data_IF_428480283238
#
_entry.id   IF_428480283238
#
_cell.length_a   1.000
_cell.length_b   1.000
_cell.length_c   1.000
_cell.angle_alpha   90.00
_cell.angle_beta   90.00
_cell.angle_gamma   90.00
#
_symmetry.space_group_name_H-M   'P 1'
#
loop_
_entity.id
_entity.type
_entity.pdbx_description
1 polymer ?
#
# COMPACT_ATOMS: atom_id res chain seq x y z
N UNK A 1 -10.42 16.49 -15.97
CA UNK A 1 -10.94 15.34 -15.62
C UNK A 1 -9.52 14.62 -14.60
N UNK A 2 -10.36 14.78 -13.74
CA UNK A 2 -9.92 13.88 -12.25
C UNK A 2 -9.50 12.31 -12.33
N UNK A 3 -8.44 11.65 -13.34
CA UNK A 3 -8.71 9.95 -13.02
C UNK A 3 -8.41 9.67 -12.02
N UNK A 4 -9.27 9.19 -11.24
CA UNK A 4 -8.67 9.37 -9.70
C UNK A 4 -8.66 7.78 -10.26
N UNK A 5 -7.04 7.40 -9.72
CA UNK A 5 -6.23 6.23 -9.93
C UNK A 5 -6.84 4.76 -8.68
N UNK A 6 -6.85 4.06 -9.74
CA UNK A 6 -7.45 2.89 -9.08
C UNK A 6 -6.90 2.65 -7.76
N UNK A 7 -7.59 1.80 -6.62
CA UNK A 7 -6.95 1.40 -5.30
C UNK A 7 -6.10 0.15 -5.56
N UNK A 8 -6.84 -0.18 -6.63
CA UNK A 8 -5.72 -1.83 -7.01
C UNK A 8 -4.11 -1.41 -7.54
N UNK A 9 -4.40 -0.47 -8.48
CA UNK A 9 -3.21 0.42 -9.05
C UNK A 9 -2.14 0.90 -7.98
N UNK A 10 -2.70 1.62 -6.62
CA UNK A 10 -2.03 2.43 -6.01
C UNK A 10 -1.75 0.95 -5.15
N UNK A 11 -1.90 -0.52 -4.54
CA UNK A 11 -1.72 -1.20 -4.04
C UNK A 11 -0.26 -2.32 -4.84
N UNK A 12 -0.21 -2.45 -5.89
CA UNK A 12 0.65 -3.01 -7.02
C UNK A 12 2.01 -1.60 -6.92
N UNK A 13 1.82 -0.48 -6.79
CA UNK A 13 2.73 0.45 -6.80
C UNK A 13 3.76 0.27 -5.84
N UNK A 14 2.81 0.13 -4.35
CA UNK A 14 3.57 0.43 -3.20
C UNK A 14 4.11 -1.24 -2.86
N UNK A 15 3.33 -2.41 -3.48
CA UNK A 15 4.16 -3.80 -3.79
C UNK A 15 6.02 -4.10 -3.92
N UNK A 16 5.71 -2.80 -5.56
CA UNK A 16 6.74 -3.21 -6.12
C UNK A 16 7.62 -2.18 -5.37
N UNK A 17 7.68 -1.18 -4.69
CA UNK A 17 8.03 -0.26 -3.78
C UNK A 17 8.74 -0.86 -2.82
N UNK A 18 8.23 -1.59 -2.47
CA UNK A 18 8.61 -2.53 -1.07
C UNK A 18 9.93 -3.82 -1.59
N UNK A 19 9.74 -4.29 -2.99
CA UNK A 19 10.45 -4.72 -3.44
C UNK A 19 11.95 -4.41 -3.86
N UNK A 20 11.94 -2.69 -3.37
CA UNK A 20 13.23 -1.99 -3.93
C UNK A 20 13.18 -1.83 -5.37
N UNK A 21 12.31 -1.47 -5.95
CA UNK A 21 12.35 -1.41 -7.52
C UNK A 21 11.97 0.05 -7.42
N UNK A 22 13.37 0.30 -8.93
CA UNK A 22 13.28 1.68 -9.04
C UNK A 22 11.95 2.53 -9.66
N UNK A 23 11.87 3.82 -9.64
CA UNK A 23 10.44 4.46 -9.54
C UNK A 23 10.54 4.69 -10.94
N UNK A 24 11.46 4.20 -12.33
CA UNK A 24 11.46 4.25 -13.51
C UNK A 24 10.96 2.98 -14.25
N UNK A 25 11.48 1.63 -13.63
CA UNK A 25 11.16 0.35 -14.15
C UNK A 25 9.71 0.32 -13.59
N UNK A 26 9.34 0.88 -12.47
CA UNK A 26 7.52 1.06 -12.04
C UNK A 26 6.67 1.29 -13.02
N UNK A 27 7.17 3.11 -13.60
CA UNK A 27 6.50 3.30 -14.28
C UNK A 27 6.48 2.48 -15.94
N UNK A 28 7.58 2.03 -16.41
CA UNK A 28 7.38 1.54 -17.23
C UNK A 28 6.19 0.19 -17.29
N UNK A 29 6.46 -0.48 -16.47
CA UNK A 29 5.83 -1.73 -16.18
C UNK A 29 4.33 -1.51 -16.14
N UNK A 30 3.78 0.00 -15.54
CA UNK A 30 2.44 0.45 -15.02
C UNK A 30 1.98 1.09 -16.16
N UNK A 31 2.97 1.40 -16.89
CA UNK A 31 2.34 2.90 -18.19
C UNK A 31 1.98 3.63 -17.03
N UNK A 32 2.35 4.52 -15.57
CA UNK A 32 2.09 5.52 -14.99
C UNK A 32 3.13 6.59 -15.18
N UNK A 33 2.50 7.80 -15.32
CA UNK A 33 3.65 8.77 -14.79
C UNK A 33 4.30 8.93 -13.61
N UNK A 34 5.34 8.75 -14.39
CA UNK A 34 6.13 9.02 -12.32
C UNK A 34 6.10 9.81 -11.75
N UNK A 35 5.49 11.44 -11.72
CA UNK A 35 4.98 11.85 -11.00
C UNK A 35 4.11 11.51 -9.78
N UNK A 36 3.29 10.86 -10.53
CA UNK A 36 1.60 10.11 -9.81
C UNK A 36 2.32 8.74 -8.74
N UNK A 37 3.62 7.95 -9.24
CA UNK A 37 4.09 7.14 -8.26
C UNK A 37 5.04 7.52 -7.34
N UNK A 38 5.38 8.79 -7.56
CA UNK A 38 5.85 9.88 -6.53
C UNK A 38 4.65 10.21 -5.66
N UNK A 39 3.77 10.40 -6.02
CA UNK A 39 3.08 10.92 -5.10
C UNK A 39 1.93 10.31 -4.29
N UNK A 40 1.96 8.89 -4.38
CA UNK A 40 1.32 7.55 -4.17
C UNK A 40 2.28 7.23 -3.23
N UNK A 41 3.62 6.96 -3.66
CA UNK A 41 4.93 6.90 -2.48
C UNK A 41 4.69 7.82 -1.40
N UNK A 42 5.42 8.81 -1.97
CA UNK A 42 5.33 10.24 -0.83
C UNK A 42 3.81 9.48 0.63
N UNK A 43 2.82 9.77 -0.22
CA UNK A 43 1.65 9.57 0.94
C UNK A 43 2.06 8.23 1.68
N UNK A 44 2.64 6.97 1.14
CA UNK A 44 2.67 5.82 1.67
C UNK A 44 3.67 6.27 2.95
N UNK A 45 4.67 7.06 2.49
CA UNK A 45 5.41 7.29 3.76
C UNK A 45 5.51 8.01 4.63
N UNK A 46 4.63 8.96 4.25
CA UNK A 46 3.94 10.06 5.15
C UNK A 46 2.83 9.58 5.95
N UNK A 47 2.27 8.61 5.61
CA UNK A 47 0.94 7.85 6.88
C UNK A 47 1.08 6.29 7.18
N UNK A 48 2.11 5.62 6.35
CA UNK A 48 1.89 3.97 6.59
C UNK A 48 0.96 3.41 5.92
N UNK A 49 0.20 4.05 4.92
CA UNK A 49 -0.58 3.37 4.73
C UNK A 49 -1.13 4.04 3.22
N UNK A 50 -1.76 3.68 2.07
CA UNK A 50 -2.45 4.16 0.90
C UNK A 50 -3.69 4.31 1.31
N UNK A 51 -4.54 3.79 1.84
CA UNK A 51 -5.77 3.96 2.28
C UNK A 51 -6.29 5.02 2.65
N UNK A 52 -7.20 5.90 2.33
CA UNK A 52 -7.94 7.26 2.98
C UNK A 52 -8.35 6.63 4.00
N UNK A 53 -8.23 7.15 5.13
CA UNK A 53 -9.23 6.75 6.46
C UNK A 53 -10.75 6.70 6.02
N UNK A 54 -11.02 6.14 5.60
CA UNK A 54 -12.76 5.93 6.01
C UNK A 54 -12.37 6.06 7.38
N UNK A 55 -13.20 7.22 8.35
CA UNK A 55 -13.40 7.66 9.44
C UNK A 55 -14.60 5.79 9.79
N UNK A 56 -13.65 4.61 9.91
CA UNK A 56 -14.45 4.14 10.88
C UNK A 56 -14.54 4.19 11.86
N UNK A 57 -15.89 4.77 12.06
CA UNK A 57 -16.20 4.51 13.73
C UNK A 57 -16.77 3.41 13.52
N UNK A 58 -15.94 3.07 15.15
CA UNK A 58 -16.76 1.86 15.67
C UNK A 58 -16.01 0.44 15.77
N UNK A 59 -14.92 -0.36 16.49
CA UNK A 59 -14.79 -1.65 17.02
C UNK A 59 -14.01 -2.03 16.02
N UNK A 60 -12.87 -2.67 15.61
CA UNK A 60 -12.73 -4.20 16.07
C UNK A 60 -10.55 -3.85 16.13
N UNK A 61 -10.68 -4.87 17.39
CA UNK A 61 -9.61 -5.11 18.23
C UNK A 61 -9.61 -6.44 18.81
N UNK A 62 -9.73 -7.38 17.09
CA UNK A 62 -9.12 -8.60 17.15
C UNK A 62 -8.64 -9.07 15.59
N UNK A 63 -7.24 -9.05 15.58
CA UNK A 63 -7.18 -10.39 14.68
C UNK A 63 -5.08 -10.13 15.42
N UNK A 64 -4.81 -10.23 16.44
CA UNK A 64 -3.43 -10.47 17.12
C UNK A 64 -3.44 -11.71 17.60
N UNK A 65 -4.28 -12.81 17.18
CA UNK A 65 -3.54 -14.26 17.63
C UNK A 65 -2.24 -14.67 17.08
N UNK A 66 -1.31 -14.41 18.10
CA UNK A 66 -0.04 -14.63 18.07
C UNK A 66 -0.02 -16.55 17.78
N UNK A 67 1.00 -16.81 16.51
CA UNK A 67 1.18 -17.82 16.39
C UNK A 67 2.51 -18.14 17.35
N UNK A 68 1.70 -18.49 18.75
CA UNK A 68 2.37 -19.78 19.94
C UNK A 68 1.47 -20.56 20.06
N UNK A 69 1.25 -21.72 20.53
CA UNK A 69 1.62 -22.74 21.02
C UNK A 69 1.70 -24.52 20.31
N UNK A 70 3.25 -24.19 19.27
CA UNK A 70 2.97 -25.82 18.94
C UNK A 70 4.08 -26.48 20.00
N UNK A 71 3.77 -26.86 20.74
CA UNK A 71 4.87 -27.80 21.82
C UNK A 71 4.07 -28.13 23.16
N UNK A 72 2.99 -29.30 23.40
CA UNK A 72 3.30 -30.14 24.37
C UNK A 72 2.15 -31.52 23.88
N UNK A 73 3.19 -32.62 23.42
CA UNK A 73 3.23 -34.06 24.34
C UNK A 73 1.76 -34.53 24.38
#
# INVERSE_FOLDING_TARGET
>A
MSKHLSEFTKGKIIAYYEQKWSLKKISDELKINRSTIGYVVKKYKDRGHTLRKKVLSIHQPFLLHKRHILKAY
#
